data_IF_162188849774
#
_entry.id   IF_162188849774
#
_cell.length_a   1.000
_cell.length_b   1.000
_cell.length_c   1.000
_cell.angle_alpha   90.00
_cell.angle_beta   90.00
_cell.angle_gamma   90.00
#
_symmetry.space_group_name_H-M   'P 1'
#
loop_
_entity.id
_entity.type
_entity.pdbx_description
1 polymer ?
#
# COMPACT_ATOMS: atom_id res chain seq x y z
N UNK A 1 20.69 26.86 0.65
CA UNK A 1 19.74 27.07 0.31
C UNK A 1 19.09 27.28 1.33
N UNK A 2 18.30 28.78 1.98
CA UNK A 2 17.87 29.21 2.82
C UNK A 2 16.41 28.16 3.09
N UNK A 3 15.71 28.43 4.07
CA UNK A 3 14.92 28.00 4.87
C UNK A 3 13.53 28.21 4.36
N UNK A 4 13.47 29.62 4.23
CA UNK A 4 12.84 30.55 3.12
C UNK A 4 11.76 29.46 1.32
N UNK A 5 13.51 29.45 0.84
CA UNK A 5 13.69 28.75 -0.19
C UNK A 5 13.07 27.49 -0.23
N UNK A 6 13.51 27.20 0.80
CA UNK A 6 13.38 25.57 0.63
C UNK A 6 11.59 25.12 1.34
N UNK A 7 11.29 26.39 1.85
CA UNK A 7 9.78 26.30 2.32
C UNK A 7 8.92 26.89 0.65
N UNK A 8 8.97 27.23 0.03
CA UNK A 8 8.54 27.97 -1.45
C UNK A 8 8.73 26.37 -2.30
N UNK A 9 9.73 25.54 -2.54
CA UNK A 9 10.12 24.96 -3.03
C UNK A 9 8.85 23.74 -2.77
N UNK A 10 9.09 23.45 -2.11
CA UNK A 10 8.09 22.12 -1.15
C UNK A 10 6.71 22.72 -1.24
N UNK A 11 6.15 23.74 -1.15
CA UNK A 11 4.64 24.34 -1.30
C UNK A 11 4.52 24.00 -2.52
N UNK A 12 5.09 24.23 -4.01
CA UNK A 12 4.73 24.42 -5.14
C UNK A 12 5.04 23.20 -5.39
N UNK A 13 5.89 21.71 -4.81
CA UNK A 13 5.46 20.41 -5.02
C UNK A 13 4.28 20.21 -4.59
N UNK A 14 4.36 20.25 -3.02
CA UNK A 14 2.47 19.67 -2.87
C UNK A 14 1.18 20.44 -3.29
N UNK A 15 1.73 21.62 -4.08
CA UNK A 15 0.51 21.99 -5.07
C UNK A 15 0.43 20.98 -6.13
N UNK A 16 1.44 20.07 -6.50
CA UNK A 16 1.46 20.16 -8.29
C UNK A 16 -0.39 19.28 -8.32
N UNK A 17 -0.74 19.02 -9.75
CA UNK A 17 -1.49 18.50 -10.28
C UNK A 17 -1.75 16.89 -9.98
N UNK A 18 -0.56 16.15 -9.91
CA UNK A 18 -0.74 14.96 -8.80
C UNK A 18 -0.88 14.94 -7.40
N UNK A 19 -0.94 15.91 -6.97
CA UNK A 19 -1.92 15.52 -5.20
C UNK A 19 -3.11 16.65 -5.48
N UNK A 20 -3.33 17.28 -6.26
CA UNK A 20 -4.67 17.77 -6.00
C UNK A 20 -6.33 17.08 -5.17
N UNK A 21 -5.78 15.56 -5.23
CA UNK A 21 -6.93 15.30 -4.09
C UNK A 21 -6.69 14.25 -3.09
N UNK A 22 -5.48 15.03 -2.54
CA UNK A 22 -4.31 14.65 -1.46
C UNK A 22 -5.03 15.48 -0.25
N UNK A 23 -5.42 14.79 0.68
CA UNK A 23 -5.60 15.44 2.16
C UNK A 23 -4.62 15.50 2.87
N UNK A 24 -4.13 16.46 3.26
CA UNK A 24 -2.87 17.03 4.29
C UNK A 24 -3.14 17.83 5.52
N UNK A 25 -2.68 17.23 7.05
CA UNK A 25 -3.08 18.33 8.08
C UNK A 25 -1.80 19.23 8.41
N UNK A 26 -1.10 18.96 7.33
CA UNK A 26 0.24 19.90 7.37
C UNK A 26 0.46 20.74 6.52
N UNK A 27 2.06 21.49 6.52
CA UNK A 27 2.32 22.33 5.53
C UNK A 27 3.41 22.19 5.04
N UNK A 28 4.07 22.92 4.12
CA UNK A 28 5.25 23.05 3.60
C UNK A 28 6.25 23.64 4.51
N UNK A 29 6.20 24.08 5.47
CA UNK A 29 7.03 24.54 6.42
C UNK A 29 7.56 23.79 7.60
N UNK A 30 6.18 22.60 8.23
CA UNK A 30 6.36 21.75 8.98
C UNK A 30 7.16 20.77 7.97
N UNK A 31 6.96 20.77 6.94
CA UNK A 31 7.54 19.65 6.12
C UNK A 31 9.23 19.44 6.00
N UNK A 32 9.64 20.99 5.72
CA UNK A 32 10.86 21.50 5.39
C UNK A 32 11.88 21.74 7.14
N UNK A 33 10.67 21.74 8.07
CA UNK A 33 11.56 20.86 9.47
C UNK A 33 11.77 20.01 10.14
N UNK A 34 10.77 19.27 9.47
CA UNK A 34 11.13 17.84 9.75
C UNK A 34 12.08 17.19 8.68
N UNK A 35 12.56 17.54 7.62
CA UNK A 35 13.58 17.23 6.60
C UNK A 35 14.70 17.83 7.21
N UNK A 36 15.57 18.54 8.63
CA UNK A 36 16.40 19.16 8.85
C UNK A 36 17.28 20.27 8.08
N UNK A 37 18.35 20.39 8.19
CA UNK A 37 19.22 21.17 7.94
C UNK A 37 19.89 20.81 5.61
N UNK A 38 19.66 19.64 5.76
CA UNK A 38 19.90 19.03 4.50
C UNK A 38 18.70 19.24 3.92
N UNK A 39 18.68 19.32 2.14
CA UNK A 39 17.49 18.40 1.40
C UNK A 39 17.57 17.20 1.23
N UNK A 40 16.31 16.48 1.42
CA UNK A 40 16.10 14.93 1.01
C UNK A 40 17.05 14.91 -0.61
N UNK A 41 17.53 13.56 -0.27
CA UNK A 41 18.30 13.21 -1.49
C UNK A 41 17.19 12.24 -2.27
N UNK A 42 17.12 12.97 -3.61
CA UNK A 42 16.38 12.02 -4.81
C UNK A 42 16.46 10.53 -4.80
N UNK A 43 15.99 9.77 -3.95
CA UNK A 43 15.89 8.41 -4.18
C UNK A 43 15.69 8.25 -6.05
N UNK A 44 15.81 7.01 -6.93
CA UNK A 44 15.58 6.72 -7.61
C UNK A 44 14.43 6.01 -7.99
N UNK A 45 13.71 5.64 -6.33
CA UNK A 45 12.11 4.78 -6.52
C UNK A 45 11.32 5.95 -7.14
N UNK A 46 11.80 6.97 -6.61
CA UNK A 46 10.72 8.17 -7.03
C UNK A 46 10.60 8.22 -8.72
N UNK A 47 11.66 8.28 -9.51
CA UNK A 47 11.11 8.28 -11.10
C UNK A 47 10.45 6.58 -10.90
N UNK A 48 10.70 5.87 -10.68
CA UNK A 48 9.38 4.57 -11.02
C UNK A 48 8.18 5.03 -10.07
N UNK A 49 7.98 5.53 -9.04
CA UNK A 49 6.75 6.48 -8.68
C UNK A 49 6.30 6.99 -9.28
N UNK A 50 6.49 7.88 -10.09
CA UNK A 50 6.07 9.03 -11.36
C UNK A 50 5.89 8.19 -12.98
N UNK A 51 6.62 6.98 -13.41
CA UNK A 51 6.47 5.95 -14.12
C UNK A 51 4.79 5.45 -13.87
N UNK A 52 5.41 4.74 -12.30
CA UNK A 52 3.71 4.17 -12.25
C UNK A 52 2.27 4.66 -11.80
N UNK A 53 2.27 6.38 -11.34
CA UNK A 53 1.46 7.14 -11.41
C UNK A 53 0.60 7.39 -12.86
N UNK A 54 1.88 7.62 -13.74
CA UNK A 54 1.67 7.65 -15.58
C UNK A 54 0.92 6.45 -16.13
N UNK A 55 1.21 5.38 -15.61
CA UNK A 55 0.82 3.97 -15.92
C UNK A 55 -0.61 4.02 -15.56
N UNK A 56 -0.84 4.25 -14.24
CA UNK A 56 -2.43 4.65 -13.52
C UNK A 56 -3.50 5.76 -14.82
N UNK A 57 -2.75 6.50 -14.60
CA UNK A 57 -3.50 7.54 -15.45
C UNK A 57 -3.53 7.50 -17.03
N UNK A 58 -3.03 6.43 -17.92
CA UNK A 58 -3.24 6.07 -18.76
C UNK A 58 -4.00 4.89 -18.66
N UNK A 59 -4.15 3.96 -17.88
CA UNK A 59 -5.04 2.94 -17.86
C UNK A 59 -6.35 3.50 -17.92
N UNK A 60 -6.30 4.01 -16.56
CA UNK A 60 -7.53 5.41 -16.65
C UNK A 60 -7.90 5.86 -17.57
N UNK A 61 -7.29 6.42 -18.50
CA UNK A 61 -7.59 7.21 -19.92
C UNK A 61 -8.28 6.25 -20.83
N UNK A 62 -7.56 5.31 -21.06
CA UNK A 62 -7.80 4.48 -22.31
C UNK A 62 -8.92 3.66 -21.91
N UNK A 63 -9.37 3.16 -20.83
CA UNK A 63 -10.44 2.25 -19.82
C UNK A 63 -9.50 0.98 -20.18
N UNK A 64 -8.63 0.70 -19.45
CA UNK A 64 -7.70 -0.42 -19.99
C UNK A 64 -7.26 -1.20 -18.57
N UNK A 65 -7.08 -2.39 -18.09
CA UNK A 65 -6.52 -2.57 -17.03
C UNK A 65 -5.29 -2.64 -17.30
N UNK A 66 -4.58 -2.82 -15.94
CA UNK A 66 -3.26 -2.79 -15.72
C UNK A 66 -2.46 -4.08 -15.30
N UNK A 67 -1.90 -4.82 -15.42
CA UNK A 67 -1.17 -6.28 -15.63
C UNK A 67 -0.33 -6.19 -14.22
N UNK A 68 -0.20 -7.11 -13.07
CA UNK A 68 0.75 -6.86 -12.25
C UNK A 68 1.16 -8.45 -11.77
N UNK A 69 2.38 -9.09 -11.60
CA UNK A 69 2.32 -10.30 -10.93
C UNK A 69 4.03 -10.41 -10.08
N UNK A 70 3.66 -11.55 -8.78
CA UNK A 70 4.38 -11.26 -7.68
C UNK A 70 5.75 -11.78 -8.26
N UNK A 71 6.70 -11.18 -7.80
CA UNK A 71 7.81 -11.68 -7.62
C UNK A 71 8.82 -11.84 -6.49
N UNK A 72 9.53 -12.63 -6.38
CA UNK A 72 9.89 -13.61 -5.10
C UNK A 72 11.68 -13.30 -5.33
N UNK A 73 12.35 -13.41 -6.13
CA UNK A 73 13.50 -13.27 -6.68
C UNK A 73 14.30 -12.67 -7.89
N UNK A 74 15.42 -12.80 -8.17
CA UNK A 74 16.23 -11.33 -9.10
C UNK A 74 15.77 -12.15 -10.55
N UNK A 75 15.65 -13.46 -10.43
CA UNK A 75 15.53 -14.05 -11.70
C UNK A 75 13.92 -13.98 -12.38
N UNK A 76 13.13 -13.80 -11.33
CA UNK A 76 11.43 -13.83 -12.42
C UNK A 76 11.22 -12.02 -12.21
N UNK A 77 11.87 -11.38 -11.30
CA UNK A 77 11.42 -10.26 -11.95
C UNK A 77 12.70 -9.57 -12.80
N UNK A 78 13.35 -10.08 -13.54
CA UNK A 78 14.18 -9.85 -14.69
C UNK A 78 13.44 -10.49 -16.00
N UNK A 79 12.89 -11.32 -15.51
CA UNK A 79 11.98 -12.48 -16.58
C UNK A 79 11.14 -11.50 -17.06
N UNK A 80 10.12 -11.26 -15.74
CA UNK A 80 8.90 -10.77 -16.02
C UNK A 80 9.05 -9.34 -16.36
N UNK A 81 10.04 -8.37 -16.64
CA UNK A 81 10.33 -7.11 -17.31
C UNK A 81 9.78 -6.67 -18.36
N UNK A 82 9.88 -7.86 -19.56
CA UNK A 82 9.24 -8.12 -20.75
C UNK A 82 7.97 -7.75 -20.53
N UNK A 83 7.35 -8.38 -20.15
CA UNK A 83 5.70 -8.92 -20.17
C UNK A 83 4.80 -8.45 -19.29
N UNK A 84 5.44 -7.66 -18.12
CA UNK A 84 4.56 -6.49 -17.26
C UNK A 84 5.06 -5.20 -17.29
N UNK A 85 4.15 -4.17 -16.80
CA UNK A 85 4.29 -3.13 -16.98
C UNK A 85 4.69 -2.66 -15.36
N UNK A 86 4.26 -3.38 -14.35
CA UNK A 86 4.49 -3.37 -12.81
C UNK A 86 4.96 -4.77 -12.50
N UNK A 87 5.17 -4.90 -10.93
CA UNK A 87 5.77 -5.78 -10.49
C UNK A 87 5.30 -6.21 -8.76
N UNK A 88 4.23 -6.56 -8.31
CA UNK A 88 4.28 -6.56 -6.88
C UNK A 88 4.80 -7.50 -6.12
N UNK A 89 5.11 -7.12 -4.77
CA UNK A 89 6.17 -8.18 -3.75
C UNK A 89 5.21 -8.25 -2.84
N UNK A 90 4.58 -9.25 -2.65
CA UNK A 90 3.80 -9.51 -1.56
C UNK A 90 4.00 -9.66 -0.50
N UNK A 91 3.49 -10.12 0.63
CA UNK A 91 3.86 -10.05 2.23
C UNK A 91 3.58 -11.83 2.17
N UNK A 92 2.50 -12.50 1.50
CA UNK A 92 2.45 -13.60 1.53
C UNK A 92 3.61 -14.60 1.10
N UNK A 93 4.18 -13.75 -0.22
CA UNK A 93 5.18 -14.39 -0.97
C UNK A 93 6.49 -14.41 -0.23
N UNK A 94 6.70 -13.29 0.52
CA UNK A 94 7.86 -13.01 1.46
C UNK A 94 7.96 -13.94 2.64
N UNK A 95 6.98 -13.88 3.15
CA UNK A 95 6.86 -14.38 4.63
C UNK A 95 6.85 -16.16 4.45
N UNK A 96 6.62 -16.59 3.05
CA UNK A 96 6.81 -18.07 2.44
C UNK A 96 8.52 -18.37 2.69
N UNK A 97 8.80 -17.29 2.22
CA UNK A 97 10.63 -17.32 1.96
C UNK A 97 11.45 -16.73 2.81
N UNK A 98 11.01 -16.30 3.75
CA UNK A 98 11.48 -15.26 4.43
C UNK A 98 10.81 -15.23 6.05
N UNK A 99 10.64 -15.90 6.34
CA UNK A 99 9.91 -16.07 7.34
C UNK A 99 10.91 -15.95 8.68
N UNK A 100 11.00 -15.74 9.57
CA UNK A 100 11.47 -15.56 11.19
C UNK A 100 12.20 -17.29 11.20
N UNK A 101 11.20 -18.32 11.01
CA UNK A 101 11.70 -19.89 11.69
C UNK A 101 11.38 -20.54 9.87
N UNK A 102 11.92 -20.00 9.33
CA UNK A 102 11.75 -20.34 7.81
C UNK A 102 10.55 -21.67 7.36
N UNK A 103 9.42 -21.88 8.47
CA UNK A 103 8.28 -22.41 8.16
C UNK A 103 7.37 -21.89 7.28
N UNK A 104 7.26 -22.59 5.89
CA UNK A 104 6.25 -21.80 4.73
C UNK A 104 4.47 -21.84 5.19
N UNK A 105 4.14 -20.79 5.68
CA UNK A 105 2.48 -20.59 6.09
C UNK A 105 1.88 -18.73 5.29
N UNK A 106 0.79 -18.62 5.83
CA UNK A 106 0.11 -17.86 5.29
C UNK A 106 0.59 -16.99 5.71
N UNK A 107 0.31 -15.86 5.25
CA UNK A 107 0.86 -14.14 5.63
C UNK A 107 -0.09 -13.86 6.91
N UNK A 108 0.46 -13.58 8.40
CA UNK A 108 0.25 -13.56 9.76
C UNK A 108 0.95 -12.07 9.60
N UNK A 109 1.68 -11.37 9.13
CA UNK A 109 2.21 -10.64 9.33
C UNK A 109 3.81 -11.08 10.66
N UNK A 110 3.74 -12.00 10.67
CA UNK A 110 4.54 -12.49 11.68
C UNK A 110 6.06 -12.66 11.64
N UNK A 111 6.40 -11.84 10.45
CA UNK A 111 7.75 -11.83 9.85
C UNK A 111 8.43 -10.43 10.53
N UNK A 112 9.39 -10.42 10.45
CA UNK A 112 10.08 -9.00 11.01
C UNK A 112 9.86 -7.95 9.44
N UNK A 113 9.73 -7.14 10.39
CA UNK A 113 8.70 -5.90 9.58
C UNK A 113 9.63 -5.30 8.58
N UNK A 114 10.62 -5.48 8.34
CA UNK A 114 12.31 -4.94 7.53
C UNK A 114 12.13 -6.31 6.39
N UNK A 115 10.98 -7.37 6.35
CA UNK A 115 11.67 -8.40 5.63
C UNK A 115 10.86 -7.89 4.09
N UNK A 116 9.60 -7.54 4.27
CA UNK A 116 9.22 -6.95 2.72
C UNK A 116 10.24 -5.99 1.85
N UNK A 117 10.49 -5.06 2.66
CA UNK A 117 11.73 -3.72 2.39
C UNK A 117 12.78 -4.84 1.85
N UNK A 118 13.75 -5.54 2.01
CA UNK A 118 14.60 -5.86 1.76
C UNK A 118 14.21 -6.70 0.81
N UNK A 119 13.30 -7.73 0.64
CA UNK A 119 12.88 -8.27 -0.64
C UNK A 119 12.49 -7.14 -1.94
N UNK A 120 11.98 -6.17 -1.42
CA UNK A 120 12.09 -4.77 -2.93
C UNK A 120 13.32 -4.65 -2.67
N UNK A 121 14.79 -4.17 -2.07
CA UNK A 121 15.80 -4.05 -2.46
C UNK A 121 16.25 -5.30 -3.08
N UNK A 122 16.51 -5.96 -2.78
CA UNK A 122 17.03 -7.36 -3.71
C UNK A 122 16.57 -7.05 -5.30
N UNK A 123 14.99 -7.16 -5.21
CA UNK A 123 14.60 -7.08 -6.54
C UNK A 123 14.73 -5.74 -7.99
N UNK A 124 14.82 -4.70 -6.75
CA UNK A 124 15.58 -3.12 -7.38
C UNK A 124 16.85 -3.28 -7.72
N UNK A 125 17.88 -3.88 -7.16
CA UNK A 125 18.74 -4.01 -7.46
C UNK A 125 19.47 -5.00 -8.39
N UNK A 126 18.49 -5.40 -8.51
CA UNK A 126 18.41 -7.06 -9.94
C UNK A 126 18.29 -5.78 -11.40
N UNK A 127 16.90 -5.35 -11.26
CA UNK A 127 16.67 -4.31 -11.89
C UNK A 127 17.50 -3.57 -12.68
N UNK A 128 18.34 -2.37 -11.62
CA UNK A 128 19.22 -1.50 -11.61
C UNK A 128 20.28 -2.56 -12.51
N UNK A 129 21.33 -3.43 -11.81
CA UNK A 129 22.16 -4.59 -12.70
C UNK A 129 21.56 -5.08 -14.27
N UNK A 130 20.16 -5.26 -14.59
CA UNK A 130 20.67 -5.84 -15.62
C UNK A 130 19.87 -5.04 -16.58
N UNK A 131 19.65 -3.55 -16.46
CA UNK A 131 19.26 -2.37 -16.62
C UNK A 131 20.56 -1.34 -17.58
N UNK A 132 22.02 -1.55 -16.25
CA UNK A 132 23.45 -1.48 -16.97
C UNK A 132 24.17 -2.49 -17.98
N UNK A 133 23.66 -3.50 -17.43
CA UNK A 133 24.08 -4.52 -18.62
C UNK A 133 23.72 -4.54 -19.93
N UNK A 134 22.13 -4.18 -19.78
CA UNK A 134 21.63 -3.85 -21.26
C UNK A 134 22.07 -2.84 -22.18
N UNK A 135 22.66 -1.30 -21.22
CA UNK A 135 22.92 -0.31 -21.74
C UNK A 135 24.61 -0.65 -22.43
N UNK A 136 25.29 -1.25 -21.33
CA UNK A 136 26.88 -1.68 -21.73
C UNK A 136 26.54 -2.53 -23.35
N UNK A 137 25.85 -3.69 -23.10
CA UNK A 137 25.66 -4.11 -24.39
C UNK A 137 25.34 -3.36 -25.82
N UNK A 138 24.54 -2.33 -25.54
CA UNK A 138 24.09 -1.51 -26.70
C UNK A 138 24.94 -0.80 -27.38
N UNK A 139 25.48 -0.24 -26.41
CA UNK A 139 26.63 0.40 -27.22
C UNK A 139 27.65 -0.46 -27.82
N UNK A 140 28.22 -1.39 -27.13
CA UNK A 140 29.46 -2.23 -27.20
C UNK A 140 28.96 -3.33 -29.13
N UNK A 141 27.26 -3.64 -29.33
CA UNK A 141 26.85 -4.42 -29.93
C UNK A 141 25.47 -4.19 -30.40
N UNK A 142 25.80 -3.00 -30.97
CA UNK A 142 23.96 -1.92 -31.45
C UNK A 142 23.17 -3.29 -32.40
N UNK A 143 23.87 -3.80 -33.07
CA UNK A 143 23.06 -4.49 -34.05
C UNK A 143 22.22 -5.88 -32.90
N UNK A 144 22.70 -6.30 -31.99
CA UNK A 144 22.09 -6.64 -30.91
C UNK A 144 21.11 -6.56 -29.89
N UNK A 145 20.64 -5.13 -30.15
CA UNK A 145 19.52 -4.55 -29.32
C UNK A 145 18.39 -5.31 -29.46
N UNK A 146 17.90 -5.64 -27.90
CA UNK A 146 16.41 -5.75 -27.62
C UNK A 146 16.64 -4.50 -26.58
N UNK A 147 15.89 -3.95 -26.43
CA UNK A 147 15.19 -2.75 -25.00
C UNK A 147 14.37 -3.33 -24.32
N UNK A 148 14.50 -4.24 -23.31
CA UNK A 148 13.49 -4.26 -22.02
C UNK A 148 13.71 -2.78 -21.56
N UNK A 149 12.92 -2.72 -21.44
CA UNK A 149 12.43 -1.60 -19.63
C UNK A 149 12.51 -2.08 -18.75
N UNK A 150 13.94 -2.46 -17.92
CA UNK A 150 13.79 -3.14 -16.43
C UNK A 150 13.39 -2.08 -15.16
N UNK A 151 13.04 -1.27 -15.27
CA UNK A 151 12.55 -0.25 -14.46
C UNK A 151 11.22 -0.43 -13.93
N UNK A 152 10.75 -1.60 -13.87
CA UNK A 152 9.13 -1.58 -13.91
C UNK A 152 9.17 -1.48 -12.56
N UNK A 153 8.22 -0.34 -11.66
CA UNK A 153 7.67 -0.23 -11.15
C UNK A 153 7.26 -1.32 -9.97
N UNK A 154 7.87 -1.07 -8.65
CA UNK A 154 7.43 -1.80 -7.80
C UNK A 154 6.67 -1.65 -6.87
N UNK A 155 5.30 -2.25 -6.40
CA UNK A 155 4.08 -2.18 -5.62
C UNK A 155 4.46 -3.23 -4.64
N UNK A 156 4.55 -2.65 -3.47
CA UNK A 156 4.75 -3.42 -2.34
C UNK A 156 3.89 -3.41 -1.09
N UNK A 157 3.45 -4.73 -0.54
CA UNK A 157 3.16 -5.17 0.51
C UNK A 157 3.62 -4.60 2.15
N UNK A 158 2.73 -3.56 2.60
CA UNK A 158 3.29 -2.93 3.53
C UNK A 158 2.01 -3.66 5.02
N UNK A 159 1.43 -4.52 4.78
CA UNK A 159 0.40 -5.01 5.93
C UNK A 159 -0.55 -3.90 6.09
N UNK A 160 -0.70 -4.27 7.95
CA UNK A 160 -1.27 -3.48 8.44
C UNK A 160 -0.48 -2.34 9.06
N UNK A 161 0.97 -2.20 8.40
CA UNK A 161 1.70 -1.04 8.61
C UNK A 161 2.83 -1.48 10.27
N UNK A 162 2.34 -2.82 10.73
CA UNK A 162 3.20 -3.35 11.70
C UNK A 162 3.46 -2.41 12.83
N UNK A 163 2.43 -1.70 12.96
CA UNK A 163 2.37 -0.40 14.24
C UNK A 163 1.20 0.74 14.15
N UNK A 164 1.83 1.44 15.09
CA UNK A 164 0.93 2.59 15.30
C UNK A 164 1.47 3.87 13.83
N UNK A 165 1.64 5.11 13.94
CA UNK A 165 1.67 6.18 12.94
C UNK A 165 3.20 6.23 12.83
N UNK A 166 3.90 6.19 13.64
CA UNK A 166 5.86 6.35 14.34
C UNK A 166 6.38 4.94 13.10
N UNK A 167 5.59 4.18 13.30
CA UNK A 167 6.11 2.53 12.93
C UNK A 167 5.80 2.61 11.20
N UNK A 168 4.61 2.94 10.56
CA UNK A 168 4.27 3.26 10.01
C UNK A 168 5.10 4.05 8.66
N UNK A 169 5.50 5.25 9.53
CA UNK A 169 6.53 6.10 8.65
C UNK A 169 8.08 5.76 9.10
N UNK A 170 8.63 5.07 9.75
CA UNK A 170 9.71 4.12 9.48
C UNK A 170 9.64 2.78 8.38
N UNK A 171 8.92 2.38 8.64
CA UNK A 171 8.15 1.25 7.68
C UNK A 171 8.16 2.05 6.04
N UNK A 172 7.71 2.93 5.81
CA UNK A 172 7.64 3.76 4.47
C UNK A 172 9.05 4.63 4.22
N UNK A 173 9.84 5.03 5.15
CA UNK A 173 10.69 5.16 4.96
C UNK A 173 12.07 4.24 4.01
N UNK A 174 11.77 2.56 4.77
CA UNK A 174 12.42 1.74 4.07
C UNK A 174 11.94 0.93 2.70
N UNK A 175 10.74 1.04 2.46
CA UNK A 175 10.21 0.98 1.20
C UNK A 175 10.67 1.84 0.59
N UNK A 176 10.72 3.18 0.64
CA UNK A 176 11.02 4.09 -0.65
C UNK A 176 12.46 4.18 -0.75
N UNK A 177 13.56 3.86 0.48
CA UNK A 177 15.25 3.66 0.17
C UNK A 177 15.17 2.09 -0.69
N UNK A 178 14.19 1.37 -0.32
CA UNK A 178 14.25 -0.30 -1.28
C UNK A 178 14.02 0.05 -2.60
N UNK A 179 13.71 1.29 -3.17
CA UNK A 179 12.96 1.41 -4.66
C UNK A 179 11.77 0.81 -4.79
N UNK A 180 10.54 0.75 -3.72
CA UNK A 180 8.98 0.46 -4.41
C UNK A 180 8.59 2.10 -4.74
N UNK A 181 8.24 1.82 -5.51
CA UNK A 181 7.40 2.52 -6.43
C UNK A 181 5.92 3.26 -5.92
N UNK A 182 5.37 2.11 -5.06
CA UNK A 182 3.93 2.25 -4.30
C UNK A 182 3.71 1.44 -3.25
N UNK A 183 3.16 1.51 -2.00
CA UNK A 183 2.85 0.94 -1.20
C UNK A 183 1.77 0.77 -0.72
N UNK A 184 1.10 -0.32 -0.84
CA UNK A 184 -0.36 -0.59 0.27
C UNK A 184 -0.34 -1.04 1.52
N UNK A 185 -1.60 -0.07 2.51
CA UNK A 185 -1.86 -0.85 4.15
C UNK A 185 -2.79 -0.83 3.70
N UNK A 186 -3.27 -2.06 4.50
CA UNK A 186 -4.43 -2.72 4.61
C UNK A 186 -5.40 -2.11 5.92
N UNK A 187 -6.88 -2.39 6.06
CA UNK A 187 -7.29 -1.95 7.33
C UNK A 187 -7.58 -2.95 8.39
N UNK A 188 -6.84 -4.10 8.53
CA UNK A 188 -6.62 -5.03 9.45
C UNK A 188 -6.15 -4.74 10.29
N UNK A 189 -6.47 -5.36 11.74
CA UNK A 189 -5.60 -4.90 13.29
C UNK A 189 -4.08 -5.45 13.68
N UNK A 190 -3.26 -5.06 13.57
CA UNK A 190 -1.92 -5.26 14.09
C UNK A 190 -2.14 -6.92 15.29
N UNK A 191 -1.73 -7.57 14.86
CA UNK A 191 -1.30 -8.62 15.86
C UNK A 191 -2.35 -9.45 15.59
N UNK A 192 -3.52 -9.15 14.47
CA UNK A 192 -4.69 -10.01 14.43
C UNK A 192 -4.72 -10.46 13.10
N UNK A 193 -4.06 -9.76 12.56
CA UNK A 193 -3.81 -9.51 10.51
C UNK A 193 -3.50 -11.48 10.28
N UNK A 194 -5.00 -11.48 9.42
CA UNK A 194 -4.29 -12.92 8.85
C UNK A 194 -4.15 -12.22 6.89
N UNK A 195 -3.79 -13.27 6.72
CA UNK A 195 -3.81 -13.45 4.45
C UNK A 195 -5.44 -13.22 4.34
N UNK A 196 -5.28 -12.30 3.43
CA UNK A 196 -6.63 -11.84 2.66
C UNK A 196 -7.74 -12.83 2.21
N UNK A 197 -7.45 -14.22 1.94
CA UNK A 197 -8.10 -15.12 2.02
C UNK A 197 -8.43 -15.72 2.83
N UNK A 198 -7.86 -15.44 4.30
CA UNK A 198 -8.75 -16.27 5.31
C UNK A 198 -9.47 -16.03 6.21
N UNK A 199 -10.51 -17.04 6.72
CA UNK A 199 -11.66 -15.91 7.43
C UNK A 199 -11.22 -15.74 9.25
N UNK A 200 -11.73 -15.04 9.76
CA UNK A 200 -12.02 -14.47 10.98
C UNK A 200 -11.46 -13.50 10.63
N UNK A 201 -10.81 -12.19 9.71
CA UNK A 201 -10.18 -10.91 10.10
C UNK A 201 -10.68 -10.29 10.58
N UNK A 202 -10.26 -9.15 11.70
CA UNK A 202 -10.36 -8.31 12.38
C UNK A 202 -9.74 -7.17 11.76
N UNK A 203 -10.90 -6.27 11.56
CA UNK A 203 -10.52 -4.87 11.05
C UNK A 203 -10.50 -3.39 12.22
N UNK A 204 -9.28 -2.82 12.67
CA UNK A 204 -9.19 -1.63 12.63
C UNK A 204 -10.35 -1.09 12.79
N UNK A 205 -10.36 0.70 13.63
CA UNK A 205 -11.23 1.23 13.07
C UNK A 205 -10.80 2.09 11.94
N UNK A 206 -11.78 2.82 11.39
CA UNK A 206 -11.61 3.35 9.98
C UNK A 206 -10.47 4.66 10.04
N UNK A 207 -10.46 5.46 11.61
CA UNK A 207 -9.47 6.39 11.79
C UNK A 207 -8.09 6.17 12.15
N UNK A 208 -8.04 4.79 12.64
CA UNK A 208 -6.41 4.69 12.90
C UNK A 208 -6.30 3.84 11.43
N UNK A 209 -6.94 3.53 10.69
CA UNK A 209 -6.12 3.27 9.02
C UNK A 209 -6.20 4.50 8.23
N UNK A 210 -6.70 5.82 8.68
CA UNK A 210 -6.73 6.80 7.74
C UNK A 210 -4.90 7.39 8.91
N UNK A 211 -4.88 6.99 9.79
CA UNK A 211 -3.84 7.49 10.55
C UNK A 211 -2.58 7.17 10.11
N UNK A 212 -2.58 6.05 9.30
CA UNK A 212 -1.85 5.28 9.22
C UNK A 212 -1.47 5.74 7.78
N UNK A 213 -2.49 5.94 6.80
CA UNK A 213 -2.24 6.31 5.44
C UNK A 213 -1.92 7.63 5.43
N UNK A 214 -2.19 8.45 6.64
CA UNK A 214 -1.71 9.95 6.49
C UNK A 214 0.03 9.77 7.04
N UNK A 215 0.49 8.93 7.97
CA UNK A 215 1.89 8.53 8.46
C UNK A 215 2.49 7.76 7.23
N UNK A 216 2.24 7.38 6.35
CA UNK A 216 2.67 7.03 5.17
C UNK A 216 2.82 8.73 4.14
N UNK A 217 1.95 8.83 3.95
CA UNK A 217 2.07 10.28 2.96
C UNK A 217 3.18 11.22 3.67
N UNK A 218 3.07 11.50 4.90
CA UNK A 218 3.72 12.53 5.55
C UNK A 218 5.20 12.54 5.42
N UNK A 219 5.44 10.92 5.73
CA UNK A 219 6.86 10.55 5.53
C UNK A 219 7.28 10.82 4.04
N UNK A 220 6.15 9.94 2.87
CA UNK A 220 6.48 10.63 1.55
C UNK A 220 6.98 11.75 1.24
N UNK A 221 6.26 12.89 1.88
CA UNK A 221 6.64 14.30 1.94
C UNK A 221 7.22 15.07 2.38
N UNK A 222 8.34 14.10 3.30
CA UNK A 222 9.40 14.64 4.13
C UNK A 222 10.67 14.19 2.92
N UNK A 223 10.52 12.99 2.85
CA UNK A 223 11.42 12.03 2.19
C UNK A 223 11.54 13.01 0.37
N UNK A 224 10.58 13.63 0.01
CA UNK A 224 10.05 14.55 -1.39
C UNK A 224 9.71 13.96 -2.70
N UNK A 225 9.18 12.50 -2.31
CA UNK A 225 9.06 11.39 -3.37
C UNK A 225 7.15 11.40 -3.61
N UNK A 226 7.32 10.85 -4.99
CA UNK A 226 5.79 10.71 -5.69
C UNK A 226 4.93 9.58 -4.99
N UNK A 227 5.80 8.50 -4.53
CA UNK A 227 5.47 7.33 -3.48
C UNK A 227 3.94 6.93 -3.73
N UNK A 228 3.35 6.03 -4.85
CA UNK A 228 1.95 5.94 -4.63
C UNK A 228 1.35 5.22 -3.11
N UNK A 229 0.72 5.93 -2.75
CA UNK A 229 -0.28 5.32 -1.56
C UNK A 229 -1.40 4.65 -1.84
N UNK A 230 -1.49 3.34 -1.39
CA UNK A 230 -2.64 2.44 -1.63
C UNK A 230 -3.14 2.37 -0.17
N UNK A 231 -4.71 2.78 -0.20
CA UNK A 231 -5.56 1.93 0.84
C UNK A 231 -6.00 1.03 0.37
N UNK A 232 -5.97 -0.50 0.90
CA UNK A 232 -6.74 -1.34 1.06
C UNK A 232 -7.25 -1.93 2.38
N UNK A 233 -8.53 -2.18 1.89
CA UNK A 233 -9.93 -2.78 3.00
C UNK A 233 -9.74 -4.13 2.54
N UNK A 234 -9.87 -4.83 3.62
CA UNK A 234 -10.61 -6.08 3.75
C UNK A 234 -11.92 -6.55 4.28
N UNK A 235 -12.67 -5.13 4.21
CA UNK A 235 -13.92 -5.26 4.75
C UNK A 235 -15.03 -6.39 4.05
N UNK A 236 -14.79 -6.59 2.82
CA UNK A 236 -15.67 -7.84 1.84
C UNK A 236 -16.04 -9.10 2.49
N UNK A 237 -14.87 -9.09 3.66
CA UNK A 237 -14.89 -10.70 4.44
C UNK A 237 -14.26 -10.52 5.71
N UNK A 238 -13.64 -9.36 6.45
CA UNK A 238 -14.02 -9.56 7.63
C UNK A 238 -15.22 -9.60 8.60
N UNK A 239 -14.56 -10.23 9.94
CA UNK A 239 -16.03 -10.95 10.66
C UNK A 239 -16.21 -10.21 11.98
N UNK A 240 -14.94 -9.41 12.57
CA UNK A 240 -14.39 -8.74 13.47
C UNK A 240 -14.25 -7.16 12.83
N UNK A 241 -14.66 -6.36 14.12
CA UNK A 241 -14.20 -4.88 14.32
C UNK A 241 -13.37 -4.56 16.01
N UNK A 242 -12.67 -3.69 15.92
CA UNK A 242 -12.19 -3.66 17.32
C UNK A 242 -12.61 -2.23 18.11
N UNK A 243 -13.43 -1.63 17.80
CA UNK A 243 -13.77 -0.25 17.48
C UNK A 243 -14.92 -0.13 17.31
N UNK A 244 -16.15 0.58 18.10
CA UNK A 244 -17.14 0.75 17.84
C UNK A 244 -17.69 2.26 17.83
N UNK A 245 -16.51 3.49 17.54
CA UNK A 245 -16.70 4.76 17.39
C UNK A 245 -16.75 5.28 16.87
N UNK A 246 -16.44 4.57 15.75
CA UNK A 246 -16.76 5.58 14.52
C UNK A 246 -17.83 5.80 13.85
N UNK A 247 -18.14 6.65 13.28
CA UNK A 247 -19.57 6.52 12.62
C UNK A 247 -19.50 6.24 10.99
N UNK A 248 -18.54 5.88 10.56
CA UNK A 248 -18.26 5.06 9.59
C UNK A 248 -18.65 3.41 9.48
N UNK A 249 -18.01 3.46 10.50
CA UNK A 249 -18.01 1.58 11.23
C UNK A 249 -19.41 1.03 11.85
N UNK A 250 -19.84 1.74 12.65
CA UNK A 250 -21.36 1.62 13.70
C UNK A 250 -22.19 1.18 12.81
N UNK A 251 -23.02 1.49 11.40
CA UNK A 251 -24.07 1.12 10.79
C UNK A 251 -24.16 -0.41 10.15
N UNK A 252 -22.40 -0.89 10.51
CA UNK A 252 -22.18 -2.58 10.07
C UNK A 252 -21.94 -3.10 11.78
N UNK A 253 -22.05 -2.46 12.71
CA UNK A 253 -21.63 -3.65 14.11
C UNK A 253 -22.85 -3.87 14.29
N UNK A 254 -23.13 -5.44 14.69
CA UNK A 254 -24.57 -6.35 14.99
C UNK A 254 -24.51 -6.31 16.23
N UNK A 255 -25.41 -5.64 17.02
CA UNK A 255 -25.96 -5.67 18.27
C UNK A 255 -26.19 -6.63 18.96
N UNK A 256 -26.60 -7.69 17.78
CA UNK A 256 -26.98 -9.41 18.59
C UNK A 256 -26.71 -10.14 17.84
N UNK A 257 -25.69 -10.99 17.78
CA UNK A 257 -24.96 -11.90 16.94
C UNK A 257 -25.63 -13.41 17.93
N UNK A 258 -26.54 -14.32 17.15
CA UNK A 258 -26.91 -15.32 17.35
C UNK A 258 -25.82 -16.26 18.13
N UNK A 259 -24.76 -16.06 17.62
CA UNK A 259 -23.04 -17.16 17.34
C UNK A 259 -22.71 -16.66 19.03
N UNK A 260 -22.94 -15.90 19.37
CA UNK A 260 -22.26 -15.25 20.70
C UNK A 260 -23.41 -16.39 21.79
N UNK A 261 -24.02 -17.60 21.54
CA UNK A 261 -24.72 -18.10 22.56
C UNK A 261 -23.22 -18.80 23.89
N UNK A 262 -22.21 -18.77 24.24
CA UNK A 262 -21.27 -19.01 25.10
C UNK A 262 -21.10 -18.03 26.26
N UNK A 263 -21.68 -16.96 25.91
CA UNK A 263 -21.31 -15.89 27.00
C UNK A 263 -22.42 -14.96 27.57
N UNK A 264 -22.78 -14.71 28.39
CA UNK A 264 -24.07 -14.01 28.65
C UNK A 264 -23.50 -12.92 29.53
N UNK A 265 -22.15 -12.90 28.86
CA UNK A 265 -21.56 -11.54 29.65
C UNK A 265 -21.51 -10.47 28.98
N UNK A 266 -21.27 -10.88 27.21
CA UNK A 266 -21.13 -9.89 26.48
C UNK A 266 -21.60 -10.31 25.13
N UNK A 267 -23.11 -10.10 25.18
CA UNK A 267 -23.54 -10.74 24.03
C UNK A 267 -23.30 -10.12 22.90
N UNK A 268 -22.87 -9.07 22.76
CA UNK A 268 -22.18 -8.51 21.10
C UNK A 268 -20.40 -8.29 20.52
N UNK A 269 -19.72 -8.92 21.78
CA UNK A 269 -18.07 -9.03 21.34
C UNK A 269 -17.77 -10.69 21.59
N UNK A 270 -16.54 -11.08 21.01
CA UNK A 270 -15.74 -11.51 20.86
C UNK A 270 -15.24 -12.06 22.50
N UNK A 271 -14.53 -13.05 22.91
CA UNK A 271 -13.76 -13.07 23.99
C UNK A 271 -12.44 -12.33 24.23
N UNK A 272 -12.21 -12.25 23.06
CA UNK A 272 -11.08 -10.94 22.89
C UNK A 272 -11.79 -9.31 23.05
N UNK A 273 -13.11 -9.30 22.80
CA UNK A 273 -13.46 -8.03 22.89
C UNK A 273 -13.50 -7.49 21.55
N UNK A 274 -13.87 -7.66 20.46
CA UNK A 274 -13.61 -7.37 18.80
C UNK A 274 -15.62 -7.93 18.87
N UNK A 275 -15.90 -6.75 18.11
CA UNK A 275 -17.37 -6.70 17.76
C UNK A 275 -17.38 -7.31 16.33
N UNK A 276 -18.72 -8.11 16.34
CA UNK A 276 -18.91 -8.55 15.33
C UNK A 276 -19.71 -7.43 13.86
N UNK A 277 -19.50 -7.46 12.82
CA UNK A 277 -19.49 -6.44 11.85
C UNK A 277 -20.37 -6.95 10.99
N UNK A 278 -21.36 -6.97 10.29
CA UNK A 278 -22.26 -7.06 8.98
C UNK A 278 -20.59 -6.71 7.57
N UNK A 279 -19.90 -7.49 7.18
CA UNK A 279 -18.71 -7.55 6.29
C UNK A 279 -19.50 -7.56 5.09
N UNK A 280 -19.10 -6.66 3.66
CA UNK A 280 -19.50 -7.42 2.61
C UNK A 280 -19.06 -5.51 1.53
N UNK A 281 -19.45 -5.60 0.37
CA UNK A 281 -19.24 -4.39 -0.45
C UNK A 281 -19.69 -3.06 0.11
N UNK A 282 -21.00 -3.44 0.71
CA UNK A 282 -21.02 -1.69 1.20
C UNK A 282 -20.64 -1.27 2.20
N UNK A 283 -19.91 -2.20 3.62
CA UNK A 283 -18.47 -1.89 4.35
C UNK A 283 -17.47 -1.39 3.50
N UNK A 284 -17.35 -2.20 2.81
CA UNK A 284 -15.81 -2.24 1.71
C UNK A 284 -15.88 -0.78 1.33
N UNK A 285 -17.08 -0.30 0.58
CA UNK A 285 -17.09 0.55 -0.29
C UNK A 285 -17.14 2.37 0.56
N UNK A 286 -17.84 2.09 2.05
CA UNK A 286 -18.04 2.88 2.99
C UNK A 286 -16.50 3.63 3.58
N UNK A 287 -15.64 2.59 4.01
CA UNK A 287 -14.22 2.56 4.14
C UNK A 287 -13.52 3.47 3.35
N UNK A 288 -13.77 2.36 2.09
CA UNK A 288 -12.75 3.08 0.49
C UNK A 288 -13.24 4.26 0.79
N UNK A 289 -14.54 5.06 0.49
CA UNK A 289 -14.93 6.59 0.68
C UNK A 289 -14.08 7.55 1.83
N UNK A 290 -14.40 6.77 2.90
CA UNK A 290 -13.58 7.36 3.71
C UNK A 290 -12.04 7.51 3.50
N UNK A 291 -11.55 6.72 2.82
CA UNK A 291 -9.78 6.35 3.16
C UNK A 291 -9.84 7.59 1.42
N UNK A 292 -10.59 7.65 0.56
CA UNK A 292 -10.03 8.52 -0.59
C UNK A 292 -8.91 9.63 -0.55
N UNK A 293 -9.43 10.62 0.60
CA UNK A 293 -9.02 11.51 0.82
C UNK A 293 -7.16 11.18 1.27
N UNK A 294 -7.03 10.09 1.58
CA UNK A 294 -6.00 10.22 2.25
C UNK A 294 -4.96 9.14 1.22
N UNK A 295 -5.16 8.25 0.21
CA UNK A 295 -4.61 7.33 -0.60
C UNK A 295 -4.83 7.69 -2.05
N UNK A 296 -3.87 7.31 -2.91
CA UNK A 296 -3.87 7.78 -4.38
C UNK A 296 -4.42 6.81 -5.16
N UNK A 297 -4.84 5.56 -4.45
CA UNK A 297 -5.30 4.02 -5.04
C UNK A 297 -6.13 3.67 -4.03
N UNK A 298 -7.10 3.06 -4.23
CA UNK A 298 -7.84 2.21 -3.27
C UNK A 298 -7.90 1.17 -3.51
N UNK A 299 -8.25 0.10 -2.69
CA UNK A 299 -8.14 -1.64 -3.14
C UNK A 299 -9.11 -2.28 -2.05
N UNK A 300 -10.05 -2.80 -2.78
CA UNK A 300 -10.57 -4.03 -2.15
C UNK A 300 -10.15 -5.31 -2.33
N UNK A 301 -10.12 -5.79 -1.08
CA UNK A 301 -9.44 -7.29 -1.08
C UNK A 301 -10.60 -8.28 -1.75
N UNK A 302 -10.48 -8.93 -2.38
CA UNK A 302 -11.95 -10.15 -3.30
C UNK A 302 -11.34 -11.57 -2.57
N UNK A 303 -11.76 -12.20 -1.91
CA UNK A 303 -11.59 -13.65 -1.55
C UNK A 303 -11.54 -14.81 -2.97
N UNK A 304 -12.69 -14.53 -3.48
CA UNK A 304 -12.74 -14.86 -5.02
C UNK A 304 -12.64 -13.80 -6.04
N UNK A 305 -12.05 -13.89 -7.35
CA UNK A 305 -12.46 -12.91 -8.02
C UNK A 305 -13.79 -12.98 -8.57
N UNK A 306 -14.14 -11.93 -8.86
CA UNK A 306 -15.58 -11.37 -9.22
C UNK A 306 -15.74 -10.12 -9.78
N UNK A 307 -16.08 -10.19 -11.21
CA UNK A 307 -16.11 -9.32 -11.93
C UNK A 307 -17.03 -8.09 -11.78
N UNK A 308 -18.17 -8.54 -11.08
CA UNK A 308 -19.60 -8.28 -10.74
C UNK A 308 -19.03 -7.36 -9.31
N UNK A 309 -18.32 -7.35 -8.61
CA UNK A 309 -18.15 -7.21 -6.94
C UNK A 309 -17.12 -6.47 -7.45
N UNK A 310 -16.16 -6.12 -8.19
CA UNK A 310 -15.23 -5.45 -8.78
C UNK A 310 -15.75 -4.19 -8.97
N UNK A 311 -16.63 -4.18 -10.03
CA UNK A 311 -17.86 -3.27 -11.06
C UNK A 311 -18.38 -2.13 -9.94
N UNK A 312 -19.18 -3.02 -8.89
CA UNK A 312 -19.70 -2.34 -7.61
C UNK A 312 -18.98 -1.78 -6.56
N UNK A 313 -17.75 -2.11 -6.65
CA UNK A 313 -17.09 -1.61 -5.68
C UNK A 313 -16.81 -0.54 -6.36
N UNK A 314 -16.05 -0.43 -7.95
CA UNK A 314 -15.74 0.72 -8.27
C UNK A 314 -16.83 1.84 -8.48
N UNK A 315 -18.08 1.75 -8.71
CA UNK A 315 -19.01 2.45 -8.77
C UNK A 315 -19.35 3.12 -8.03
N UNK A 316 -19.28 2.47 -6.52
CA UNK A 316 -19.64 2.93 -5.22
C UNK A 316 -18.91 3.92 -4.98
N UNK A 317 -17.34 3.88 -5.24
CA UNK A 317 -16.03 4.72 -5.09
C UNK A 317 -16.36 5.92 -5.99
N UNK A 318 -16.40 5.79 -7.44
CA UNK A 318 -16.86 6.94 -8.35
C UNK A 318 -17.54 7.64 -7.94
N UNK A 319 -18.30 7.60 -7.82
CA UNK A 319 -20.32 8.16 -7.43
C UNK A 319 -19.58 9.76 -6.23
N UNK A 320 -18.74 9.40 -5.51
CA UNK A 320 -18.13 10.06 -4.09
C UNK A 320 -17.06 11.03 -4.29
N UNK A 321 -16.36 10.61 -5.83
CA UNK A 321 -15.05 11.26 -5.75
C UNK A 321 -14.65 11.85 -6.84
#
# INVERSE_FOLDING_TARGET
MSFKHRVRSVHKWLNRSRFKNVSRTWNAEQIVTLQGSQKPVEQLSNRTSKKFWNILKNSKKNKKCEYTYGALDPLQVTQMSEYLSTVYVSGWQTSSTASSNNLPGPDLADYPYDSVPKKVDQLFRSQIFHDRKQFERNIRMPELTKNIDYFRPIIADADAGHGGPSTVMKLTQMFVEAGAAGIHIEDQKNGAKKCGHQGGKVLCSIQEQISRLKAARLQCDIMGTDTVIIGRTDAKSAKFIDSDIDPVDIPFIIENSSESKLDNWLPNRTPEGYYHIDCGLDLAIARANAMAPYADVLWCELDTPSLEDARIFAEGVDKKN
#
